data_IF_231422684856
#
_entry.id   IF_231422684856
#
_cell.length_a   1.000
_cell.length_b   1.000
_cell.length_c   1.000
_cell.angle_alpha   90.00
_cell.angle_beta   90.00
_cell.angle_gamma   90.00
#
_symmetry.space_group_name_H-M   'P 1'
#
loop_
_entity.id
_entity.type
_entity.pdbx_description
1 polymer ?
#
# COMPACT_ATOMS: atom_id res chain seq x y z
N UNK A 1 -4.35 -0.77 23.75
CA UNK A 1 -4.00 -1.95 23.48
C UNK A 1 -2.85 -1.17 22.48
N UNK A 2 -2.04 -2.07 22.95
CA UNK A 2 -1.13 -2.27 21.30
C UNK A 2 -0.38 -3.23 21.19
N UNK A 3 -0.76 -3.85 20.05
CA UNK A 3 0.08 -5.18 19.46
C UNK A 3 1.21 -5.54 19.93
N UNK A 4 1.53 -6.48 20.63
CA UNK A 4 2.80 -7.06 20.74
C UNK A 4 3.91 -7.31 18.70
N UNK A 5 4.38 -6.66 18.23
CA UNK A 5 5.03 -7.37 17.04
C UNK A 5 5.86 -8.35 17.32
N UNK A 6 5.31 -9.46 17.27
CA UNK A 6 6.29 -10.85 17.02
C UNK A 6 7.33 -11.10 15.90
N UNK A 7 6.88 -10.10 15.08
CA UNK A 7 7.96 -10.83 14.08
C UNK A 7 8.27 -9.26 12.90
N UNK A 8 9.66 -9.21 12.03
CA UNK A 8 9.31 -7.92 11.33
C UNK A 8 10.12 -8.50 10.39
N UNK A 9 9.30 -8.66 9.15
CA UNK A 9 10.00 -8.68 7.54
C UNK A 9 9.94 -8.00 6.96
N UNK A 10 10.93 -8.21 6.02
CA UNK A 10 11.28 -7.20 5.04
C UNK A 10 10.30 -7.13 3.76
N UNK A 11 9.49 -8.06 3.43
CA UNK A 11 9.00 -8.47 1.84
C UNK A 11 7.52 -8.76 2.15
N UNK A 12 6.74 -8.20 1.56
CA UNK A 12 5.23 -8.41 1.61
C UNK A 12 4.93 -10.20 1.42
N UNK A 13 5.19 -10.38 0.12
CA UNK A 13 4.70 -11.88 -0.26
C UNK A 13 5.40 -12.97 0.81
N UNK A 14 6.59 -12.41 2.07
CA UNK A 14 6.80 -13.85 2.88
C UNK A 14 6.23 -13.22 4.18
N UNK A 15 5.41 -12.44 4.36
CA UNK A 15 4.13 -12.12 5.04
C UNK A 15 3.06 -12.38 4.61
N UNK A 16 2.71 -12.22 3.81
CA UNK A 16 1.31 -13.64 3.11
C UNK A 16 1.57 -14.86 3.19
N UNK A 17 2.73 -15.50 2.97
CA UNK A 17 3.28 -16.62 2.90
C UNK A 17 3.16 -17.06 4.38
N UNK A 18 3.49 -16.56 5.50
CA UNK A 18 3.48 -17.17 7.12
C UNK A 18 1.98 -16.82 7.10
N UNK A 19 0.61 -16.05 7.11
CA UNK A 19 -0.11 -16.25 7.12
C UNK A 19 -1.05 -16.79 6.60
N UNK A 20 -0.86 -17.61 5.41
CA UNK A 20 -1.21 -18.64 4.30
C UNK A 20 -1.23 -20.34 5.08
N UNK A 21 0.09 -19.94 5.94
CA UNK A 21 0.28 -20.88 7.06
C UNK A 21 -0.18 -21.35 8.21
N UNK A 22 -0.76 -20.66 8.36
CA UNK A 22 -1.76 -19.80 9.68
C UNK A 22 -0.58 -19.75 11.05
N UNK A 23 0.38 -19.23 10.24
CA UNK A 23 1.63 -19.14 11.51
C UNK A 23 1.35 -16.95 11.90
N UNK A 24 0.72 -16.29 11.82
CA UNK A 24 0.38 -15.19 11.49
C UNK A 24 -1.15 -14.55 11.76
N UNK A 25 -1.15 -13.42 11.44
CA UNK A 25 -2.21 -12.32 11.38
C UNK A 25 -1.32 -11.06 10.86
N UNK A 26 -1.34 -10.41 9.91
CA UNK A 26 -1.27 -8.93 9.36
C UNK A 26 -1.80 -7.65 8.64
N UNK A 27 -1.63 -6.57 8.97
CA UNK A 27 -1.73 -5.84 8.50
C UNK A 27 -1.25 -5.62 6.78
N UNK A 28 -1.85 -5.30 6.19
CA UNK A 28 -1.07 -5.30 4.61
C UNK A 28 -1.76 -4.47 3.52
N UNK A 29 -0.88 -3.64 2.42
CA UNK A 29 -1.34 -3.11 1.71
C UNK A 29 -2.64 -3.68 0.91
N UNK A 30 -4.14 -3.98 0.54
CA UNK A 30 -4.95 -3.88 -0.57
C UNK A 30 -4.68 -4.50 -1.73
N UNK A 31 -3.44 -3.99 -2.28
CA UNK A 31 -2.58 -4.20 -3.50
C UNK A 31 -2.12 -5.75 -3.30
N UNK A 32 -1.98 -6.70 -1.81
CA UNK A 32 -1.46 -8.01 -1.99
C UNK A 32 -2.70 -9.13 -2.26
N UNK A 33 -3.54 -8.55 -2.48
CA UNK A 33 -4.95 -9.49 -2.70
C UNK A 33 -4.55 -10.13 -4.06
N UNK A 34 -3.79 -8.77 -5.04
CA UNK A 34 -3.33 -9.43 -6.31
C UNK A 34 -2.70 -10.33 -6.80
N UNK A 35 -1.52 -10.89 -5.44
CA UNK A 35 -0.65 -11.38 -5.63
C UNK A 35 -1.37 -13.18 -5.46
N UNK A 36 -2.14 -13.73 -5.20
CA UNK A 36 -3.32 -14.36 -5.36
C UNK A 36 -3.16 -15.74 -4.26
N UNK A 37 -2.26 -15.39 -3.53
CA UNK A 37 -1.84 -16.92 -2.54
C UNK A 37 -2.60 -17.07 -1.89
N UNK A 38 -3.02 -18.50 -2.14
CA UNK A 38 -3.96 -19.26 -1.85
C UNK A 38 -3.80 -19.89 -0.88
N UNK A 39 -4.86 -19.91 0.62
CA UNK A 39 -4.72 -20.12 2.47
C UNK A 39 -4.44 -18.96 3.14
N UNK A 40 -4.33 -17.45 2.59
CA UNK A 40 -4.99 -16.87 3.02
C UNK A 40 -5.89 -16.01 2.71
N UNK A 41 -6.60 -15.14 4.31
CA UNK A 41 -8.16 -14.34 3.52
C UNK A 41 -7.45 -13.11 3.86
N UNK A 42 -8.09 -12.25 2.87
CA UNK A 42 -8.24 -10.87 2.71
C UNK A 42 -8.99 -10.03 3.44
N UNK A 43 -9.18 -9.49 4.71
CA UNK A 43 -10.22 -9.00 5.28
C UNK A 43 -10.12 -7.56 5.19
N UNK A 44 -11.09 -6.33 4.92
CA UNK A 44 -11.12 -4.94 4.63
C UNK A 44 -11.31 -4.48 5.58
N UNK A 45 -10.33 -3.64 6.50
CA UNK A 45 -10.70 -3.05 7.67
C UNK A 45 -11.20 -2.14 7.85
N UNK A 46 -12.31 -2.37 8.85
CA UNK A 46 -12.99 -0.78 8.73
C UNK A 46 -12.24 0.26 9.89
N UNK A 47 -11.98 1.47 9.21
CA UNK A 47 -11.19 2.63 9.67
C UNK A 47 -12.27 3.66 10.06
N UNK A 48 -13.25 3.50 10.67
CA UNK A 48 -14.33 4.76 11.19
C UNK A 48 -14.01 5.79 11.62
N UNK A 49 -12.75 5.91 12.47
CA UNK A 49 -12.06 7.35 12.63
C UNK A 49 -10.95 7.66 11.94
N UNK A 50 -10.51 6.98 10.86
CA UNK A 50 -9.58 7.17 10.34
C UNK A 50 -7.94 7.42 10.62
N UNK A 51 -8.19 6.84 11.81
CA UNK A 51 -6.63 6.38 12.97
C UNK A 51 -5.68 5.99 12.19
N UNK A 52 -6.00 4.56 11.07
CA UNK A 52 -5.16 3.27 10.63
C UNK A 52 -4.17 4.03 9.82
N UNK A 53 -3.42 4.30 9.98
CA UNK A 53 -1.91 4.66 8.72
C UNK A 53 -2.39 4.38 7.36
N UNK A 54 -2.36 5.12 6.45
CA UNK A 54 -2.63 4.95 4.89
C UNK A 54 -1.50 4.37 4.35
N UNK A 55 -1.52 3.08 3.78
CA UNK A 55 -0.11 2.57 2.52
C UNK A 55 -0.33 3.68 1.39
N UNK A 56 0.40 4.40 1.28
CA UNK A 56 0.78 5.57 0.53
C UNK A 56 2.19 4.92 -0.52
N UNK A 57 1.42 5.42 -2.18
CA UNK A 57 2.59 4.76 -3.13
C UNK A 57 2.72 6.24 -3.49
N UNK A 58 4.34 6.64 -3.92
CA UNK A 58 4.23 7.99 -4.38
C UNK A 58 5.47 7.82 -5.88
N UNK A 59 4.81 8.27 -6.53
CA UNK A 59 6.07 8.52 -7.81
C UNK A 59 7.40 9.86 -7.49
N UNK A 60 8.38 9.47 -7.43
CA UNK A 60 9.34 10.21 -7.61
C UNK A 60 10.01 10.14 -8.55
N UNK A 61 10.80 11.38 -9.26
CA UNK A 61 11.73 11.95 -9.89
C UNK A 61 12.78 13.49 -9.77
N UNK A 62 13.88 13.39 -10.46
CA UNK A 62 14.81 14.18 -10.19
C UNK A 62 14.59 15.66 -11.51
N UNK A 63 13.87 16.44 -11.05
CA UNK A 63 13.47 17.41 -11.30
C UNK A 63 14.56 18.31 -12.38
N UNK A 64 15.97 17.76 -12.52
CA UNK A 64 17.44 18.59 -12.59
C UNK A 64 17.36 17.33 -14.62
N UNK A 65 17.10 16.46 -14.06
CA UNK A 65 16.76 15.23 -15.33
C UNK A 65 16.19 15.79 -16.36
N UNK A 66 16.17 15.70 -17.99
CA UNK A 66 15.49 15.44 -19.05
C UNK A 66 15.03 14.18 -18.99
N UNK A 67 13.52 14.21 -19.04
CA UNK A 67 13.06 13.24 -18.88
C UNK A 67 12.25 12.78 -20.20
N UNK A 68 11.77 12.85 -21.26
CA UNK A 68 11.39 13.35 -22.41
C UNK A 68 9.86 12.00 -22.16
N UNK A 69 9.62 10.88 -21.79
CA UNK A 69 9.16 10.30 -21.51
C UNK A 69 8.18 10.25 -20.46
N UNK A 70 8.42 11.09 -19.38
CA UNK A 70 7.75 11.07 -17.72
C UNK A 70 6.17 11.66 -18.22
N UNK A 71 6.11 12.79 -19.08
CA UNK A 71 4.71 13.35 -19.33
C UNK A 71 3.87 12.34 -19.49
N UNK A 72 4.03 11.63 -20.50
CA UNK A 72 3.33 10.27 -20.91
C UNK A 72 3.07 9.06 -19.99
N UNK A 73 4.46 8.40 -19.13
CA UNK A 73 4.38 8.04 -18.23
C UNK A 73 3.30 8.24 -17.10
N UNK A 74 3.51 9.39 -16.77
CA UNK A 74 2.35 10.35 -15.77
C UNK A 74 0.52 10.17 -15.92
N UNK A 75 0.66 10.43 -17.47
CA UNK A 75 -0.92 10.16 -17.48
C UNK A 75 -0.59 8.72 -17.91
N UNK A 76 -0.44 7.62 -18.30
CA UNK A 76 -0.82 5.93 -17.82
C UNK A 76 -0.79 5.74 -16.64
N UNK A 77 0.21 6.43 -15.97
CA UNK A 77 -0.37 6.31 -14.44
C UNK A 77 -1.66 6.31 -13.48
N UNK A 78 -1.71 8.23 -14.19
CA UNK A 78 -3.17 8.13 -13.41
C UNK A 78 -4.32 7.88 -14.47
N UNK A 79 -4.35 7.23 -15.39
CA UNK A 79 -5.32 6.48 -15.85
C UNK A 79 -5.78 5.26 -15.54
N UNK A 80 -5.02 4.39 -14.79
CA UNK A 80 -4.96 3.34 -14.20
C UNK A 80 -4.96 3.13 -12.43
N UNK A 81 -4.58 4.25 -11.99
CA UNK A 81 -4.27 4.43 -10.54
C UNK A 81 -5.85 5.25 -9.89
N UNK A 82 -6.15 4.65 -9.17
CA UNK A 82 -7.08 4.64 -8.33
C UNK A 82 -7.05 5.99 -7.57
N UNK A 83 -8.21 7.06 -7.73
CA UNK A 83 -7.70 8.20 -7.20
C UNK A 83 -8.15 8.12 -5.63
N UNK A 84 -6.93 8.48 -5.01
CA UNK A 84 -7.04 8.25 -3.55
C UNK A 84 -7.60 9.18 -3.44
N UNK A 85 -8.75 8.48 -2.18
CA UNK A 85 -10.02 9.08 -1.94
C UNK A 85 -9.49 10.52 -0.98
N UNK A 86 -9.42 11.75 -1.55
CA UNK A 86 -9.31 12.83 -1.27
C UNK A 86 -9.64 13.28 0.06
N UNK A 87 -8.41 13.28 0.99
CA UNK A 87 -8.54 13.63 2.29
C UNK A 87 -7.22 14.38 2.80
N UNK A 88 -6.05 14.74 1.98
CA UNK A 88 -4.94 15.15 2.21
C UNK A 88 -6.00 16.98 1.33
N UNK A 89 -6.32 17.60 2.11
CA UNK A 89 -6.85 19.65 1.86
C UNK A 89 -5.78 19.45 3.53
N UNK A 90 -4.68 20.27 3.09
CA UNK A 90 -4.58 20.99 4.49
C UNK A 90 -3.12 20.72 5.40
N UNK A 91 -2.20 20.57 4.53
CA UNK A 91 -0.40 20.88 5.35
C UNK A 91 0.20 21.03 3.88
N UNK A 92 -0.26 22.69 3.64
CA UNK A 92 1.53 23.92 3.26
C UNK A 92 0.67 25.13 3.57
N UNK A 93 1.05 25.52 4.87
CA UNK A 93 1.95 26.15 5.13
C UNK A 93 2.71 27.01 6.35
#
# INVERSE_FOLDING_TARGET
>A
FTPQTVHELRHWLSVVSLVAQGLAVALVPAALQQAELAGAAFVAVKDPHGTLPRYETRCLWNPARDQPALGLFLRAVQAVAEPASMADKEIDR
#
